data_IF_914600335275
#
_entry.id   IF_914600335275
#
_cell.length_a   1.000
_cell.length_b   1.000
_cell.length_c   1.000
_cell.angle_alpha   90.00
_cell.angle_beta   90.00
_cell.angle_gamma   90.00
#
_symmetry.space_group_name_H-M   'P 1'
#
loop_
_entity.id
_entity.type
_entity.pdbx_description
1 polymer ?
#
# COMPACT_ATOMS: atom_id res chain seq x y z
N UNK A 1 -13.01 0.80 -5.91
CA UNK A 1 -12.78 2.19 -5.60
C UNK A 1 -13.47 1.96 -4.48
N UNK A 2 -14.34 1.38 -3.45
CA UNK A 2 -15.59 1.51 -2.51
C UNK A 2 -14.24 2.07 -0.91
N UNK A 3 -13.14 0.79 -0.91
CA UNK A 3 -12.11 1.70 -0.34
C UNK A 3 -11.94 2.55 0.07
N UNK A 4 -11.20 3.71 -0.95
CA UNK A 4 -11.31 4.62 -0.76
C UNK A 4 -12.07 6.00 -0.37
N UNK A 5 -13.77 5.21 -1.41
CA UNK A 5 -14.71 6.40 -0.66
C UNK A 5 -15.40 5.71 0.44
N UNK A 6 -14.78 4.72 1.28
CA UNK A 6 -14.98 4.20 2.55
C UNK A 6 -14.25 5.44 3.60
N UNK A 7 -12.89 5.43 3.18
CA UNK A 7 -11.90 6.43 3.75
C UNK A 7 -12.30 7.82 3.52
N UNK A 8 -13.31 8.60 2.19
CA UNK A 8 -13.65 9.72 2.29
C UNK A 8 -14.87 10.37 2.79
N UNK A 9 -15.25 8.78 3.23
CA UNK A 9 -16.99 9.12 4.03
C UNK A 9 -16.96 8.51 5.47
N UNK A 10 -16.29 8.48 6.18
CA UNK A 10 -16.40 8.10 7.77
C UNK A 10 -17.54 7.66 8.50
N UNK A 11 -17.64 7.82 9.63
CA UNK A 11 -19.03 7.80 10.25
C UNK A 11 -18.99 8.75 11.23
N UNK A 12 -19.81 9.91 11.10
CA UNK A 12 -20.02 11.08 11.61
C UNK A 12 -19.50 10.99 12.96
N UNK A 13 -19.54 10.19 13.92
CA UNK A 13 -18.13 10.52 14.99
C UNK A 13 -16.98 11.01 14.52
N UNK A 14 -16.11 10.26 13.62
CA UNK A 14 -14.72 10.57 13.06
C UNK A 14 -14.62 11.95 12.49
N UNK A 15 -15.76 11.98 11.58
CA UNK A 15 -16.00 13.83 11.30
C UNK A 15 -15.87 14.97 12.52
N UNK A 16 -16.75 14.36 13.18
CA UNK A 16 -16.92 15.10 14.04
C UNK A 16 -15.61 15.41 15.36
N UNK A 17 -14.77 14.83 15.21
CA UNK A 17 -13.28 14.63 15.64
C UNK A 17 -12.77 16.02 14.57
N UNK A 18 -12.90 15.08 13.14
CA UNK A 18 -11.93 15.94 12.34
C UNK A 18 -11.87 17.53 12.16
N UNK A 19 -13.50 17.67 11.96
CA UNK A 19 -14.06 19.13 12.15
C UNK A 19 -13.89 20.03 13.62
N UNK A 20 -13.43 19.57 14.25
CA UNK A 20 -13.40 20.27 15.44
C UNK A 20 -12.41 21.13 15.29
N UNK A 21 -12.65 22.94 15.30
CA UNK A 21 -11.56 23.33 15.39
C UNK A 21 -10.47 23.91 17.15
N UNK A 22 -11.17 23.44 17.62
CA UNK A 22 -10.61 23.47 19.03
C UNK A 22 -9.34 22.14 19.30
N UNK A 23 -9.83 20.86 18.77
CA UNK A 23 -8.43 20.08 18.85
C UNK A 23 -7.66 20.31 17.64
N UNK A 24 -6.27 19.91 18.48
CA UNK A 24 -4.71 19.65 17.94
C UNK A 24 -4.55 18.81 16.48
N UNK A 25 -3.87 19.16 15.35
CA UNK A 25 -4.38 18.00 13.93
C UNK A 25 -3.42 16.56 14.67
N UNK A 26 -2.46 17.18 15.47
CA UNK A 26 -1.77 16.26 16.29
C UNK A 26 -2.81 14.79 17.09
N UNK A 27 -3.53 15.82 17.77
CA UNK A 27 -4.96 14.72 18.36
C UNK A 27 -5.85 13.94 17.15
N UNK A 28 -5.81 14.70 16.02
CA UNK A 28 -7.24 14.31 15.07
C UNK A 28 -6.37 13.24 14.35
N UNK A 29 -5.15 13.37 14.16
CA UNK A 29 -4.48 12.50 13.41
C UNK A 29 -4.38 10.92 14.33
N UNK A 30 -4.12 10.90 16.02
CA UNK A 30 -4.35 9.91 16.45
C UNK A 30 -5.75 9.28 16.80
N UNK A 31 -6.43 10.22 16.84
CA UNK A 31 -7.79 9.88 17.04
C UNK A 31 -8.42 9.09 16.08
N UNK A 32 -8.38 9.55 14.86
CA UNK A 32 -8.49 9.01 13.44
C UNK A 32 -7.72 7.48 13.32
N UNK A 33 -6.39 7.99 13.59
CA UNK A 33 -5.58 6.18 13.52
C UNK A 33 -6.35 4.94 14.51
N UNK A 34 -6.38 5.75 15.50
CA UNK A 34 -7.04 4.58 16.72
C UNK A 34 -8.50 4.37 16.14
N UNK A 35 -9.62 5.22 15.22
CA UNK A 35 -10.50 4.13 14.89
C UNK A 35 -10.31 3.24 13.71
N UNK A 36 -9.05 3.77 13.03
CA UNK A 36 -9.12 2.94 12.03
C UNK A 36 -8.64 1.70 12.57
N UNK A 37 -7.39 1.44 13.62
CA UNK A 37 -7.43 0.76 13.94
C UNK A 37 -7.99 -0.18 14.71
N UNK A 38 -9.05 0.12 15.67
CA UNK A 38 -10.54 -0.54 16.54
C UNK A 38 -11.05 -1.40 15.21
N UNK A 39 -11.48 -0.67 13.89
CA UNK A 39 -11.96 -1.52 13.01
C UNK A 39 -11.05 -2.59 12.56
N UNK A 40 -9.72 -2.57 12.19
CA UNK A 40 -9.13 -3.17 11.12
C UNK A 40 -8.61 -4.42 12.34
N UNK A 41 -8.41 -4.31 14.09
CA UNK A 41 -8.42 -5.22 14.78
C UNK A 41 -9.73 -5.87 15.05
N UNK A 42 -10.50 -5.09 14.82
CA UNK A 42 -12.41 -5.93 15.12
C UNK A 42 -12.87 -6.96 13.68
N UNK A 43 -12.09 -6.29 12.71
CA UNK A 43 -12.28 -7.36 11.23
C UNK A 43 -11.28 -8.63 11.16
N UNK A 44 -10.11 -8.11 11.86
CA UNK A 44 -9.17 -9.48 11.84
C UNK A 44 -9.87 -10.48 13.27
N UNK A 45 -10.59 -10.31 14.18
CA UNK A 45 -10.87 -11.33 14.62
C UNK A 45 -11.61 -12.15 14.01
N UNK A 46 -12.98 -11.48 13.29
CA UNK A 46 -13.54 -12.31 12.29
C UNK A 46 -12.75 -12.99 11.31
N UNK A 47 -11.58 -13.10 10.83
CA UNK A 47 -10.69 -13.93 9.88
C UNK A 47 -11.05 -15.53 10.45
N UNK A 48 -11.23 -16.64 9.89
CA UNK A 48 -11.83 -17.77 9.50
C UNK A 48 -9.84 -18.07 9.80
N UNK A 49 -9.26 -17.52 8.69
CA UNK A 49 -7.40 -17.79 8.80
C UNK A 49 -6.76 -16.80 9.21
N UNK A 50 -6.27 -16.95 10.33
CA UNK A 50 -5.54 -15.84 11.40
C UNK A 50 -4.05 -15.32 10.99
N UNK A 51 -3.58 -15.87 9.95
CA UNK A 51 -1.94 -15.89 9.45
C UNK A 51 -2.45 -16.08 7.74
N UNK A 52 -3.95 -15.79 7.48
CA UNK A 52 -4.05 -15.65 5.72
C UNK A 52 -4.00 -14.48 5.22
N UNK A 53 -3.96 -14.32 3.77
CA UNK A 53 -3.90 -13.07 3.00
C UNK A 53 -4.44 -11.78 3.69
N UNK A 54 -5.45 -12.23 3.75
CA UNK A 54 -6.12 -10.43 4.91
C UNK A 54 -5.77 -10.44 5.43
N UNK A 55 -5.16 -11.49 6.93
CA UNK A 55 -4.47 -10.64 8.39
C UNK A 55 -3.45 -9.85 7.72
N UNK A 56 -2.35 -10.36 6.85
CA UNK A 56 -1.34 -9.33 6.28
C UNK A 56 -2.06 -8.02 5.45
N UNK A 57 -2.99 -8.37 4.86
CA UNK A 57 -3.50 -7.09 3.95
C UNK A 57 -3.67 -6.28 5.34
N UNK A 58 -4.57 -6.93 6.27
CA UNK A 58 -4.83 -5.41 7.84
C UNK A 58 -3.66 -4.99 8.04
N UNK A 59 -2.70 -6.10 8.36
CA UNK A 59 -1.59 -5.45 9.12
C UNK A 59 -1.10 -4.14 8.39
N UNK A 60 -0.33 -4.28 6.70
CA UNK A 60 -0.43 -2.79 5.71
C UNK A 60 -1.51 -1.68 6.30
N UNK A 61 -2.74 -2.30 5.99
CA UNK A 61 -3.94 -1.72 6.06
C UNK A 61 -3.96 -0.37 7.71
N UNK A 62 -3.53 -0.84 8.91
CA UNK A 62 -3.06 -0.72 9.83
C UNK A 62 -2.06 1.08 10.07
N UNK A 63 -1.41 1.04 8.86
CA UNK A 63 -0.40 1.76 8.63
C UNK A 63 -1.10 2.86 7.73
N UNK A 64 -1.37 2.17 6.24
CA UNK A 64 -1.53 3.07 5.26
C UNK A 64 -3.32 3.69 5.38
N UNK A 65 -3.78 2.91 5.64
CA UNK A 65 -5.38 3.72 5.92
C UNK A 65 -5.33 4.78 6.50
N UNK A 66 -5.10 5.15 7.88
CA UNK A 66 -4.73 6.10 8.76
C UNK A 66 -4.32 7.52 7.90
N UNK A 67 -3.60 7.31 7.72
CA UNK A 67 -2.55 8.32 6.55
C UNK A 67 -3.72 8.66 5.40
N UNK A 68 -4.01 7.57 4.82
CA UNK A 68 -4.98 7.65 3.71
C UNK A 68 -6.06 8.78 3.49
N UNK A 69 -7.08 8.21 4.96
CA UNK A 69 -7.81 9.06 5.59
C UNK A 69 -7.35 10.32 6.22
N UNK A 70 -6.66 10.52 6.77
CA UNK A 70 -5.84 12.26 7.09
C UNK A 70 -5.64 12.85 5.98
N UNK A 71 -5.28 12.33 4.91
CA UNK A 71 -4.95 13.08 3.75
C UNK A 71 -6.28 13.70 3.17
N UNK A 72 -7.37 12.92 2.57
CA UNK A 72 -8.46 13.25 2.52
C UNK A 72 -9.48 13.96 2.96
N UNK A 73 -9.15 13.84 4.42
CA UNK A 73 -10.36 14.36 5.54
C UNK A 73 -9.75 15.62 6.09
N UNK A 74 -8.20 15.37 6.68
CA UNK A 74 -7.79 16.42 7.69
C UNK A 74 -7.45 18.16 6.66
N UNK A 75 -6.86 18.46 7.78
CA UNK A 75 -6.56 20.20 7.39
C UNK A 75 -5.12 20.75 6.62
N UNK A 76 -4.30 19.42 6.05
CA UNK A 76 -3.10 19.94 5.54
C UNK A 76 -3.12 19.48 4.20
N UNK A 77 -3.35 20.40 2.92
CA UNK A 77 -3.65 20.41 2.09
C UNK A 77 -2.54 20.10 0.92
N UNK A 78 -1.10 19.87 1.46
CA UNK A 78 -0.23 18.93 0.81
C UNK A 78 -0.86 17.82 0.61
N UNK A 79 -0.88 17.12 2.26
CA UNK A 79 -1.16 15.88 2.30
C UNK A 79 -2.27 15.01 1.49
N UNK A 80 -3.50 16.02 1.25
CA UNK A 80 -3.90 15.82 0.45
C UNK A 80 -3.98 15.81 -1.16
N UNK A 81 -3.07 16.48 -1.54
CA UNK A 81 -2.84 16.30 -2.64
C UNK A 81 -1.89 15.25 -2.93
N UNK A 82 -1.15 14.83 -2.17
CA UNK A 82 -0.26 13.68 -2.07
C UNK A 82 -1.25 12.49 -2.16
N UNK A 83 -1.93 12.61 -1.39
CA UNK A 83 -3.26 11.68 -0.97
C UNK A 83 -4.03 11.14 -2.14
N UNK A 84 -4.62 12.71 -2.90
CA UNK A 84 -5.33 12.54 -4.00
C UNK A 84 -4.45 12.03 -5.67
N UNK A 85 -3.86 12.76 -5.50
CA UNK A 85 -2.77 12.04 -6.52
C UNK A 85 -2.40 10.66 -6.09
N UNK A 86 -2.00 9.64 -5.78
CA UNK A 86 -1.98 8.51 -5.22
C UNK A 86 -3.21 7.63 -5.15
N UNK A 87 -4.33 7.82 -4.67
CA UNK A 87 -5.51 7.51 -4.86
C UNK A 87 -5.66 7.61 -6.63
N UNK A 88 -5.64 8.80 -7.28
CA UNK A 88 -5.60 8.49 -8.95
C UNK A 88 -4.85 7.57 -9.69
N UNK A 89 -4.04 7.66 -9.32
CA UNK A 89 -2.86 6.03 -10.21
C UNK A 89 -3.20 5.29 -9.44
N UNK A 90 -3.82 4.37 -8.20
CA UNK A 90 -4.66 3.39 -7.88
C UNK A 90 -5.68 3.16 -8.78
N UNK A 91 -6.46 3.97 -8.62
CA UNK A 91 -7.75 3.79 -9.27
C UNK A 91 -7.29 3.40 -10.88
N UNK A 92 -6.62 4.21 -11.95
CA UNK A 92 -6.11 4.13 -13.03
C UNK A 92 -5.73 2.68 -12.86
N UNK A 93 -4.45 2.46 -12.69
CA UNK A 93 -3.72 0.79 -12.55
C UNK A 93 -4.81 0.20 -12.34
N UNK A 94 -5.74 0.12 -11.42
CA UNK A 94 -7.02 -1.04 -11.47
C UNK A 94 -7.87 -1.15 -12.74
N UNK A 95 -7.98 0.00 -13.48
CA UNK A 95 -8.54 0.11 -14.79
C UNK A 95 -7.96 -0.35 -15.98
N UNK A 96 -6.62 -0.30 -16.07
CA UNK A 96 -5.70 -0.70 -17.18
C UNK A 96 -5.59 -2.07 -16.71
N UNK A 97 -5.47 -2.60 -15.15
CA UNK A 97 -5.75 -4.16 -15.60
C UNK A 97 -6.85 -4.88 -15.86
N UNK A 98 -7.81 -4.06 -16.23
CA UNK A 98 -9.24 -5.17 -16.82
C UNK A 98 -8.99 -4.64 -18.37
N UNK A 99 -8.36 -3.55 -19.06
CA UNK A 99 -8.07 -3.19 -20.06
C UNK A 99 -7.55 -4.26 -20.97
N UNK A 100 -8.33 -4.86 -22.20
CA UNK A 100 -8.02 -5.53 -23.04
C UNK A 100 -6.99 -4.94 -23.82
N UNK A 101 -6.80 -3.70 -24.16
CA UNK A 101 -5.97 -3.47 -25.26
C UNK A 101 -4.36 -3.29 -24.56
N UNK A 102 -4.47 -3.34 -22.86
CA UNK A 102 -3.21 -3.26 -22.47
C UNK A 102 -3.10 -4.60 -21.60
N UNK A 103 -3.42 -5.52 -21.19
CA UNK A 103 -3.30 -6.36 -20.80
C UNK A 103 -3.32 -7.70 -21.43
N UNK A 104 -2.97 -8.68 -21.94
CA UNK A 104 -3.17 -10.32 -22.08
C UNK A 104 -3.26 -11.44 -21.81
N UNK A 105 -4.74 -11.45 -21.59
CA UNK A 105 -5.27 -12.67 -21.12
C UNK A 105 -5.44 -13.86 -21.49
N UNK A 106 -4.47 -14.17 -22.07
CA UNK A 106 -4.50 -15.41 -22.89
C UNK A 106 -3.22 -16.69 -22.19
N UNK A 107 -2.43 -16.07 -21.15
CA UNK A 107 -1.94 -17.21 -20.50
C UNK A 107 -1.71 -16.45 -19.06
N UNK A 108 -1.61 -17.48 -18.04
CA UNK A 108 -1.35 -16.94 -16.67
C UNK A 108 0.05 -16.09 -16.59
N UNK A 109 1.29 -16.65 -17.20
CA UNK A 109 2.56 -15.71 -17.29
C UNK A 109 2.59 -14.19 -18.09
N UNK A 110 1.48 -14.30 -18.88
CA UNK A 110 1.78 -13.04 -20.07
C UNK A 110 0.67 -12.19 -19.24
N UNK A 111 -0.18 -12.74 -18.46
CA UNK A 111 -0.93 -11.55 -17.49
C UNK A 111 -0.45 -11.00 -16.69
N UNK A 112 0.32 -12.30 -15.78
CA UNK A 112 1.41 -11.51 -14.57
C UNK A 112 2.60 -10.38 -15.00
N UNK A 113 3.00 -10.56 -15.88
CA UNK A 113 4.01 -9.20 -16.97
C UNK A 113 3.53 -8.22 -16.91
N UNK A 114 2.00 -8.42 -17.51
CA UNK A 114 1.58 -7.24 -17.93
C UNK A 114 1.49 -6.41 -16.62
N UNK A 115 0.79 -7.33 -15.69
CA UNK A 115 0.08 -6.49 -14.68
C UNK A 115 1.72 -5.60 -13.66
N UNK A 116 2.63 -6.42 -13.61
CA UNK A 116 3.57 -6.39 -13.25
C UNK A 116 4.30 -4.94 -13.77
N UNK A 117 4.37 -5.06 -15.11
CA UNK A 117 5.22 -3.86 -15.88
C UNK A 117 3.71 -2.92 -15.54
N UNK A 118 2.58 -2.95 -15.60
CA UNK A 118 1.53 -1.83 -15.08
C UNK A 118 2.34 -1.17 -13.92
N UNK A 119 1.91 -1.94 -12.84
CA UNK A 119 2.69 -1.75 -11.16
C UNK A 119 3.88 -0.79 -10.93
N UNK A 120 4.79 -1.33 -12.13
CA UNK A 120 6.39 -0.59 -12.05
C UNK A 120 5.93 0.65 -12.66
N UNK A 121 5.19 0.58 -13.68
CA UNK A 121 4.91 2.24 -14.60
C UNK A 121 4.23 3.15 -12.98
N UNK A 122 3.19 2.60 -12.35
CA UNK A 122 2.73 3.47 -11.84
C UNK A 122 3.30 3.96 -10.92
N UNK A 123 4.16 2.99 -10.21
CA UNK A 123 5.06 3.31 -8.88
C UNK A 123 6.63 4.40 -9.08
N UNK A 124 6.92 4.52 -11.03
CA UNK A 124 7.87 5.48 -11.03
C UNK A 124 7.16 6.87 -11.09
N UNK A 125 5.71 6.81 -11.69
CA UNK A 125 5.06 8.24 -11.91
C UNK A 125 4.87 8.84 -10.41
N UNK A 126 4.63 7.72 -9.45
CA UNK A 126 4.40 8.48 -8.25
C UNK A 126 5.61 8.79 -7.32
N UNK A 127 7.03 7.63 -7.25
CA UNK A 127 8.40 8.18 -7.35
C UNK A 127 8.33 9.70 -7.84
N UNK A 128 8.35 9.83 -8.61
CA UNK A 128 8.95 11.42 -9.80
C UNK A 128 7.67 12.43 -9.23
N UNK A 129 6.75 12.49 -8.89
CA UNK A 129 5.54 13.01 -8.08
C UNK A 129 6.20 13.12 -6.61
N UNK A 130 6.85 12.48 -6.33
CA UNK A 130 7.17 12.93 -4.61
C UNK A 130 8.42 13.70 -4.93
N UNK A 131 9.13 13.38 -5.64
CA UNK A 131 10.12 14.44 -6.20
C UNK A 131 12.12 13.03 -5.49
N UNK A 132 11.16 12.13 -5.42
CA UNK A 132 11.87 10.88 -4.65
C UNK A 132 12.73 10.18 -6.29
N UNK A 133 13.98 9.78 -6.15
CA UNK A 133 14.57 9.46 -7.30
C UNK A 133 14.20 7.79 -6.96
N UNK A 134 14.03 6.92 -7.58
CA UNK A 134 13.59 5.97 -7.68
C UNK A 134 14.69 4.93 -7.17
N UNK A 135 14.49 3.97 -6.12
CA UNK A 135 15.51 2.98 -5.99
C UNK A 135 15.77 2.06 -6.97
N UNK A 136 17.11 2.04 -7.29
CA UNK A 136 18.08 1.46 -8.39
C UNK A 136 17.22 -0.20 -8.31
N UNK A 137 16.84 -0.56 -9.18
CA UNK A 137 16.69 -2.39 -8.76
C UNK A 137 17.46 -2.73 -8.48
N UNK A 138 16.92 -3.08 -7.00
CA UNK A 138 17.74 -4.34 -6.13
C UNK A 138 17.15 -5.50 -6.79
N UNK A 139 17.53 -6.11 -7.54
CA UNK A 139 17.44 -7.82 -8.25
C UNK A 139 18.05 -8.42 -7.20
N UNK A 140 16.89 -9.22 -6.53
CA UNK A 140 17.80 -10.28 -5.70
C UNK A 140 18.47 -11.27 -6.07
N UNK A 141 19.77 -10.68 -5.83
CA UNK A 141 20.80 -11.69 -6.12
C UNK A 141 21.19 -12.79 -4.91
N UNK A 142 20.42 -14.28 -5.36
CA UNK A 142 20.39 -14.94 -5.25
C UNK A 142 22.24 -15.10 -4.78
N UNK A 143 23.33 -14.66 -4.23
CA UNK A 143 24.98 -15.80 -4.02
C UNK A 143 24.29 -16.84 -3.89
N UNK A 144 24.53 -17.56 -5.48
CA UNK A 144 25.24 -18.61 -5.35
C UNK A 144 26.17 -18.95 -4.54
N UNK A 145 26.31 -19.84 -3.34
CA UNK A 145 27.48 -20.27 -2.79
C UNK A 145 28.13 -21.28 -3.75
N UNK A 146 29.32 -21.29 -4.62
CA UNK A 146 29.58 -21.81 -5.07
C UNK A 146 30.83 -21.76 -4.47
N UNK A 147 31.38 -22.46 -3.46
CA UNK A 147 32.56 -22.59 -2.79
C UNK A 147 33.30 -23.81 -3.11
N UNK A 148 34.38 -23.77 -4.17
CA UNK A 148 35.09 -24.65 -4.55
C UNK A 148 35.90 -25.86 -3.06
N UNK A 149 35.29 -27.09 -3.77
CA UNK A 149 36.19 -28.63 -2.78
C UNK A 149 37.49 -27.98 -2.82
N UNK A 150 38.25 -27.37 -1.75
CA UNK A 150 39.89 -27.59 -2.04
C UNK A 150 40.15 -28.82 -0.55
N UNK A 151 40.63 -29.82 -1.30
CA UNK A 151 41.40 -31.19 -0.66
C UNK A 151 42.52 -30.55 -0.15
N UNK A 152 42.67 -30.97 1.43
CA UNK A 152 43.79 -31.09 2.08
C UNK A 152 43.21 -32.05 3.07
N UNK A 153 44.60 -33.40 3.00
CA UNK A 153 44.41 -34.75 3.32
C UNK A 153 44.66 -34.68 4.84
N UNK A 154 45.01 -35.92 5.52
CA UNK A 154 46.00 -36.31 6.49
C UNK A 154 46.93 -35.29 7.10
N UNK A 155 46.77 -35.48 8.17
CA UNK A 155 47.69 -36.27 9.38
C UNK A 155 47.48 -36.21 10.91
N UNK A 156 47.58 -37.45 11.78
CA UNK A 156 47.65 -37.68 12.79
C UNK A 156 46.77 -37.03 14.10
#
# INVERSE_FOLDING_TARGET
MDAFEDLENPPSSVLAVLRNRWLSDSFKETALATACWSVLKAKRRLLMVPDGFISHFYSVSEHVSPILAFGFLGPKEHLSEVCGFFKHQIQQYLKDMFDLDLVRYNTVPLLAEDILQLSRRRSEILLGYLGVEAPSEMNGTLAGDNVPLEDFGEAV
#
